data_IF_864288818977
#
_entry.id   IF_864288818977
#
_cell.length_a   1.000
_cell.length_b   1.000
_cell.length_c   1.000
_cell.angle_alpha   90.00
_cell.angle_beta   90.00
_cell.angle_gamma   90.00
#
_symmetry.space_group_name_H-M   'P 1'
#
loop_
_entity.id
_entity.type
_entity.pdbx_description
1 polymer ?
#
# COMPACT_ATOMS: atom_id res chain seq x y z
N UNK A 1 -11.23 -6.86 0.70
CA UNK A 1 -10.88 -4.82 0.77
C UNK A 1 -10.53 -4.59 2.31
N UNK A 2 -10.35 -3.52 2.37
CA UNK A 2 -10.35 -2.60 3.52
C UNK A 2 -11.66 -2.46 4.54
N UNK A 3 -11.50 -2.26 5.41
CA UNK A 3 -12.88 -2.06 5.70
C UNK A 3 -12.92 -1.01 6.95
N UNK A 4 -14.22 -0.02 6.92
CA UNK A 4 -14.37 0.81 8.10
C UNK A 4 -13.18 1.99 7.99
N UNK A 5 -12.56 2.29 8.97
CA UNK A 5 -11.49 3.36 9.52
C UNK A 5 -10.29 3.08 8.55
N UNK A 6 -10.09 1.81 7.84
CA UNK A 6 -8.96 1.70 7.40
C UNK A 6 -8.76 1.95 5.61
N UNK A 7 -10.65 2.17 5.36
CA UNK A 7 -10.69 2.40 4.01
C UNK A 7 -10.88 4.00 3.36
N UNK A 8 -9.04 4.16 3.19
CA UNK A 8 -9.06 5.53 3.09
C UNK A 8 -7.96 5.43 1.73
N UNK A 9 -7.83 6.91 0.81
CA UNK A 9 -7.01 7.42 0.40
C UNK A 9 -6.00 7.48 0.39
N UNK A 10 -4.85 6.74 0.55
CA UNK A 10 -3.27 6.88 1.37
C UNK A 10 -2.29 6.73 -0.15
N UNK A 11 -1.35 7.04 0.82
CA UNK A 11 0.06 6.95 -0.19
C UNK A 11 0.53 5.93 -0.89
N UNK A 12 -0.12 4.24 0.06
CA UNK A 12 0.11 3.07 -1.28
C UNK A 12 -1.22 2.93 -2.19
N UNK A 13 -2.02 3.46 -2.08
CA UNK A 13 -3.09 3.43 -3.57
C UNK A 13 -2.33 4.45 -4.53
N UNK A 14 -2.13 6.02 -4.20
CA UNK A 14 -1.49 6.77 -5.03
C UNK A 14 0.13 6.12 -5.35
N UNK A 15 0.94 5.62 -4.49
CA UNK A 15 2.01 4.72 -5.01
C UNK A 15 1.77 3.52 -6.47
N UNK A 16 0.36 2.98 -6.26
CA UNK A 16 0.05 1.81 -6.79
C UNK A 16 -0.74 2.53 -8.30
N UNK A 17 -1.26 3.67 -8.13
CA UNK A 17 -1.40 4.33 -9.80
C UNK A 17 -0.50 4.82 -10.27
N UNK A 18 0.10 5.32 -9.90
CA UNK A 18 2.01 6.05 -10.43
C UNK A 18 2.09 4.92 -11.01
N UNK A 19 2.45 3.66 -10.23
CA UNK A 19 2.98 1.98 -10.61
C UNK A 19 2.88 1.79 -12.20
N UNK A 20 1.29 1.78 -11.96
CA UNK A 20 0.66 1.29 -13.33
C UNK A 20 0.79 2.55 -14.40
N UNK A 21 0.44 3.38 -13.88
CA UNK A 21 0.74 4.92 -14.77
C UNK A 21 2.08 4.69 -15.88
N UNK A 22 3.19 4.39 -14.98
CA UNK A 22 4.52 4.35 -15.06
C UNK A 22 4.74 2.96 -16.24
N UNK A 23 4.22 1.84 -15.66
CA UNK A 23 4.28 0.82 -16.73
C UNK A 23 3.39 0.85 -18.09
N UNK A 24 2.54 1.56 -17.97
CA UNK A 24 1.91 1.93 -18.89
C UNK A 24 2.76 2.58 -19.99
N UNK A 25 3.12 3.70 -19.82
CA UNK A 25 4.23 4.58 -20.52
C UNK A 25 5.23 4.15 -21.00
N UNK A 26 5.78 3.49 -20.32
CA UNK A 26 6.76 2.70 -20.70
C UNK A 26 6.57 1.64 -21.38
N UNK A 27 5.84 0.98 -21.56
CA UNK A 27 5.15 0.39 -22.62
C UNK A 27 4.92 0.83 -24.17
N UNK A 28 4.65 1.84 -23.95
CA UNK A 28 4.28 2.60 -25.44
C UNK A 28 4.99 3.23 -25.99
N UNK A 29 5.91 3.75 -25.14
CA UNK A 29 7.63 4.04 -25.25
C UNK A 29 8.37 3.29 -26.18
N UNK A 30 8.17 1.81 -25.34
CA UNK A 30 8.79 1.32 -26.10
C UNK A 30 8.64 0.41 -27.08
N UNK A 31 7.02 0.14 -27.68
CA UNK A 31 6.37 -0.26 -28.70
C UNK A 31 6.63 0.97 -29.75
N UNK A 32 6.67 2.30 -29.43
CA UNK A 32 7.21 3.22 -30.47
C UNK A 32 8.37 2.94 -30.97
N UNK A 33 9.35 2.66 -30.25
CA UNK A 33 10.89 2.42 -30.25
C UNK A 33 11.15 1.31 -31.13
N UNK A 34 9.82 -0.19 -30.66
CA UNK A 34 10.24 -1.39 -31.51
C UNK A 34 9.52 -1.30 -33.01
N UNK A 35 8.35 -0.38 -33.38
CA UNK A 35 8.27 0.04 -34.54
C UNK A 35 9.32 0.58 -35.21
N UNK A 36 9.52 2.08 -34.96
CA UNK A 36 10.94 2.41 -34.97
C UNK A 36 12.37 1.66 -35.86
N UNK A 37 12.74 0.61 -35.16
CA UNK A 37 14.03 -0.36 -35.12
C UNK A 37 13.18 -1.32 -36.47
N UNK A 38 12.17 -1.81 -36.71
CA UNK A 38 11.67 -2.59 -38.09
C UNK A 38 11.42 -1.68 -38.77
N UNK A 39 11.39 -0.12 -38.84
CA UNK A 39 11.11 0.32 -40.36
C UNK A 39 12.54 0.53 -40.19
N UNK A 40 13.30 0.86 -39.62
CA UNK A 40 15.08 1.04 -39.98
C UNK A 40 15.46 -0.25 -40.36
N UNK A 41 15.33 -1.10 -39.81
CA UNK A 41 15.44 -2.78 -40.88
C UNK A 41 15.44 -2.93 -42.00
N UNK A 42 13.94 -2.36 -42.45
CA UNK A 42 13.54 -2.26 -43.78
C UNK A 42 14.08 -1.81 -44.90
N UNK A 43 14.54 -0.42 -44.20
CA UNK A 43 15.22 0.58 -45.33
C UNK A 43 17.16 0.06 -45.15
N UNK A 44 17.63 -0.50 -43.92
CA UNK A 44 18.83 -1.06 -44.08
C UNK A 44 18.64 -2.78 -45.42
N UNK A 45 17.66 -3.43 -45.05
CA UNK A 45 17.43 -4.56 -46.31
C UNK A 45 17.46 -3.22 -47.49
N UNK A 46 17.00 -2.22 -47.83
CA UNK A 46 16.47 -1.66 -49.11
C UNK A 46 18.33 -1.52 -49.77
N UNK A 47 18.43 -0.64 -48.85
CA UNK A 47 20.23 -0.22 -49.76
C UNK A 47 20.70 -1.31 -49.52
N UNK A 48 20.39 -2.39 -48.74
CA UNK A 48 21.61 -3.53 -49.40
C UNK A 48 21.30 -4.32 -50.61
N UNK A 49 20.06 -4.33 -50.72
CA UNK A 49 19.33 -4.58 -52.15
C UNK A 49 20.19 -3.63 -53.21
N UNK A 50 20.17 -2.51 -53.29
CA UNK A 50 20.88 -1.67 -53.47
C UNK A 50 22.23 -1.59 -54.12
N UNK A 51 23.15 -1.95 -52.99
CA UNK A 51 24.42 -2.20 -53.55
C UNK A 51 24.50 -3.17 -53.87
N UNK A 52 23.98 -4.51 -53.88
CA UNK A 52 24.51 -5.78 -54.29
C UNK A 52 24.05 -5.63 -56.02
N UNK A 53 22.80 -4.88 -56.34
CA UNK A 53 22.73 -4.52 -57.46
C UNK A 53 23.97 -3.64 -58.07
N UNK A 54 24.38 -2.59 -57.35
CA UNK A 54 25.59 -2.16 -57.81
C UNK A 54 26.44 -2.76 -58.06
N UNK A 55 27.15 -3.48 -57.21
CA UNK A 55 28.20 -4.43 -57.46
C UNK A 55 27.87 -5.16 -58.62
N UNK A 56 27.24 -5.78 -59.21
CA UNK A 56 26.73 -6.86 -60.16
C UNK A 56 26.50 -5.90 -61.82
N UNK A 57 26.53 -4.29 -61.50
CA UNK A 57 26.57 -3.75 -62.63
C UNK A 57 27.90 -3.11 -62.80
N UNK A 58 28.87 -2.65 -61.33
CA UNK A 58 30.21 -2.33 -61.82
C UNK A 58 30.85 -4.02 -62.51
N UNK A 59 30.57 -5.04 -62.21
CA UNK A 59 31.00 -6.14 -62.87
C UNK A 59 31.20 -6.16 -64.13
N UNK A 60 29.42 -5.92 -64.80
CA UNK A 60 29.60 -5.96 -65.88
C UNK A 60 30.54 -4.63 -66.89
N UNK A 61 30.29 -3.62 -66.00
CA UNK A 61 31.02 -2.19 -66.32
C UNK A 61 32.64 -2.66 -66.27
N UNK A 62 33.27 -3.28 -65.14
CA UNK A 62 34.40 -3.82 -65.52
C UNK A 62 34.99 -4.82 -66.99
N UNK A 63 33.90 -5.63 -67.34
CA UNK A 63 33.68 -6.26 -68.28
C UNK A 63 33.78 -5.65 -69.80
N UNK A 64 33.05 -4.36 -69.81
CA UNK A 64 32.82 -3.45 -70.90
C UNK A 64 34.66 -3.18 -71.10
N UNK A 65 34.99 -2.48 -69.47
CA UNK A 65 36.13 -1.38 -69.89
C UNK A 65 37.32 -2.57 -69.61
N UNK A 66 37.59 -3.83 -70.19
CA UNK A 66 38.61 -4.80 -70.32
C UNK A 66 38.47 -4.71 -71.68
N UNK A 67 37.23 -5.07 -72.49
CA UNK A 67 37.03 -5.10 -73.95
C UNK A 67 37.54 -3.92 -74.36
N UNK A 68 37.30 -2.33 -73.76
CA UNK A 68 37.90 -1.09 -74.29
C UNK A 68 39.07 -1.01 -73.96
N UNK A 69 39.61 -2.01 -73.06
CA UNK A 69 40.98 -1.32 -72.71
C UNK A 69 41.76 -2.33 -74.23
N UNK A 70 41.65 -3.38 -74.93
CA UNK A 70 41.94 -4.55 -76.15
C UNK A 70 41.88 -3.39 -77.07
N UNK A 71 41.01 -2.56 -77.62
CA UNK A 71 40.82 -2.01 -78.18
C UNK A 71 41.76 -1.23 -78.75
N UNK A 72 41.96 -1.65 -80.39
CA UNK A 72 43.05 -0.57 -80.94
C UNK A 72 42.79 -0.13 -82.31
N UNK A 73 43.46 0.32 -83.29
CA UNK A 73 42.87 0.90 -84.24
C UNK A 73 42.80 -0.03 -85.56
N UNK A 74 43.11 -1.67 -85.24
CA UNK A 74 42.76 -2.44 -86.31
C UNK A 74 41.57 -3.22 -85.84
N UNK A 75 40.98 -3.29 -84.56
CA UNK A 75 40.03 -3.65 -83.99
C UNK A 75 38.75 -3.57 -85.39
N UNK A 76 37.78 -4.63 -85.20
CA UNK A 76 36.40 -4.58 -85.93
C UNK A 76 35.57 -4.45 -85.26
N UNK A 77 34.66 -3.60 -85.73
CA UNK A 77 33.69 -2.58 -85.06
C UNK A 77 33.64 -1.29 -84.83
N UNK A 78 35.15 -0.33 -84.79
CA UNK A 78 35.09 0.92 -84.53
C UNK A 78 34.28 2.03 -85.06
N UNK A 79 33.65 3.08 -84.82
CA UNK A 79 32.60 4.07 -85.32
C UNK A 79 32.43 4.86 -84.70
N UNK A 80 31.87 6.26 -85.38
CA UNK A 80 31.61 7.41 -84.88
C UNK A 80 30.20 7.68 -84.14
N UNK A 81 29.82 7.59 -82.69
CA UNK A 81 29.33 7.87 -81.94
C UNK A 81 29.16 9.61 -81.61
N UNK A 82 27.74 10.50 -81.63
CA UNK A 82 27.21 11.42 -81.53
C UNK A 82 26.64 11.55 -79.80
N UNK A 83 26.81 12.57 -79.08
CA UNK A 83 26.32 13.22 -77.92
C UNK A 83 27.14 12.23 -76.48
N UNK A 84 28.35 11.98 -76.59
CA UNK A 84 28.54 11.17 -75.65
C UNK A 84 29.38 12.01 -74.17
N UNK A 85 29.34 13.13 -74.88
CA UNK A 85 29.96 13.46 -73.89
C UNK A 85 29.36 14.70 -72.67
N UNK A 86 28.73 14.22 -72.38
CA UNK A 86 27.94 14.54 -71.12
C UNK A 86 27.55 13.31 -70.37
N UNK A 87 28.38 13.20 -69.24
CA UNK A 87 28.00 12.04 -68.14
C UNK A 87 28.60 13.08 -66.94
N UNK A 88 27.34 12.77 -65.84
CA UNK A 88 27.90 13.09 -64.53
C UNK A 88 27.68 12.05 -63.82
N UNK A 89 29.01 11.58 -63.37
CA UNK A 89 28.61 10.17 -62.47
C UNK A 89 28.76 10.99 -60.91
N UNK A 90 27.35 10.53 -60.25
CA UNK A 90 26.68 10.67 -58.52
C UNK A 90 27.18 8.98 -58.27
N UNK A 91 27.85 9.46 -57.31
CA UNK A 91 27.89 8.17 -56.37
C UNK A 91 26.94 7.54 -55.36
N UNK A 92 25.77 8.10 -55.49
CA UNK A 92 24.58 8.25 -54.79
C UNK A 92 24.19 6.86 -54.00
N UNK A 93 24.43 5.73 -54.34
CA UNK A 93 24.13 4.71 -53.93
C UNK A 93 24.88 4.34 -51.96
N UNK A 94 26.33 4.64 -52.33
CA UNK A 94 27.46 4.50 -51.63
C UNK A 94 27.26 5.82 -50.21
N UNK A 95 26.99 6.80 -50.35
CA UNK A 95 26.11 7.73 -49.29
C UNK A 95 24.79 7.39 -49.08
N UNK A 96 23.75 6.98 -49.65
CA UNK A 96 22.57 6.35 -48.99
C UNK A 96 23.19 5.34 -48.14
N UNK A 97 23.78 4.39 -48.48
CA UNK A 97 24.13 3.42 -47.43
C UNK A 97 25.09 3.84 -46.24
N UNK A 98 25.95 4.66 -46.25
CA UNK A 98 26.17 5.06 -44.83
C UNK A 98 25.43 6.11 -44.23
N UNK A 99 24.49 6.91 -44.90
CA UNK A 99 23.18 7.36 -43.93
C UNK A 99 22.75 6.08 -43.40
N UNK A 100 21.84 5.23 -43.50
CA UNK A 100 21.21 4.46 -43.33
C UNK A 100 21.64 3.76 -41.71
N UNK A 101 23.20 3.42 -42.66
CA UNK A 101 24.06 2.90 -41.15
C UNK A 101 24.09 3.63 -40.22
N UNK A 102 24.45 5.40 -40.57
CA UNK A 102 24.41 6.13 -39.14
C UNK A 102 23.62 5.99 -38.46
N UNK A 103 21.64 6.16 -39.45
CA UNK A 103 20.96 6.17 -38.54
C UNK A 103 20.58 4.83 -37.76
N UNK A 104 20.68 3.41 -38.10
CA UNK A 104 20.92 2.43 -37.60
C UNK A 104 21.90 2.15 -35.87
N UNK A 105 22.99 3.21 -36.11
CA UNK A 105 23.44 3.03 -35.17
C UNK A 105 23.50 4.02 -33.72
N UNK A 106 22.92 5.38 -34.51
CA UNK A 106 22.45 5.75 -33.54
C UNK A 106 20.52 5.20 -32.68
N UNK A 107 20.32 4.73 -33.26
CA UNK A 107 18.78 4.11 -33.16
C UNK A 107 19.09 3.17 -32.16
N UNK A 108 20.19 2.17 -32.58
CA UNK A 108 20.87 1.28 -30.63
C UNK A 108 21.08 2.14 -29.97
N UNK A 109 21.94 2.97 -30.24
CA UNK A 109 21.77 3.60 -28.90
C UNK A 109 21.01 3.88 -27.94
N UNK A 110 19.99 4.51 -28.98
CA UNK A 110 18.70 5.33 -28.33
C UNK A 110 17.66 4.27 -28.11
N UNK A 111 18.06 2.70 -28.25
CA UNK A 111 16.83 1.92 -27.70
C UNK A 111 17.78 1.21 -26.22
N UNK A 112 19.29 1.31 -26.31
CA UNK A 112 19.86 1.53 -25.28
C UNK A 112 19.37 2.19 -24.04
N UNK A 113 19.29 3.62 -24.09
CA UNK A 113 18.73 4.31 -23.46
C UNK A 113 17.56 4.11 -22.86
N UNK A 114 16.84 3.88 -23.88
CA UNK A 114 15.35 3.63 -23.20
C UNK A 114 14.76 2.46 -22.71
N UNK A 115 15.28 1.58 -22.84
CA UNK A 115 15.61 0.36 -22.50
C UNK A 115 15.97 0.40 -20.63
N UNK A 116 16.82 1.43 -20.23
CA UNK A 116 17.76 1.40 -18.96
C UNK A 116 16.86 2.45 -17.86
N UNK A 117 16.39 3.66 -19.02
CA UNK A 117 15.66 4.39 -18.68
C UNK A 117 13.92 4.17 -17.96
N UNK A 118 13.19 3.01 -18.98
CA UNK A 118 12.05 2.91 -18.52
C UNK A 118 12.05 1.48 -17.42
N UNK A 119 13.48 0.58 -17.44
CA UNK A 119 14.20 -0.06 -16.55
C UNK A 119 13.82 0.49 -15.09
N UNK A 120 14.82 1.94 -14.91
CA UNK A 120 15.36 2.44 -13.83
C UNK A 120 13.40 2.96 -13.67
N UNK A 121 12.91 3.63 -14.24
CA UNK A 121 11.45 4.04 -13.56
C UNK A 121 10.48 3.09 -13.13
N UNK A 122 10.34 2.05 -14.04
CA UNK A 122 9.57 1.01 -13.07
C UNK A 122 10.13 0.49 -12.16
N UNK A 123 11.32 0.43 -11.76
CA UNK A 123 12.16 -0.22 -10.58
C UNK A 123 12.17 0.96 -9.31
N UNK A 124 12.06 2.30 -9.66
CA UNK A 124 11.71 3.40 -8.99
C UNK A 124 10.29 3.17 -8.23
N UNK A 125 9.20 3.19 -9.05
CA UNK A 125 8.35 2.86 -9.24
C UNK A 125 7.48 2.08 -8.10
N UNK A 126 8.13 1.03 -8.37
CA UNK A 126 8.07 -0.76 -7.76
C UNK A 126 8.43 -0.45 -6.30
N UNK A 127 9.30 0.27 -6.05
CA UNK A 127 10.46 0.57 -4.73
C UNK A 127 9.53 1.57 -4.25
N UNK A 128 8.93 2.13 -4.69
CA UNK A 128 7.70 3.37 -4.07
C UNK A 128 7.13 2.84 -3.57
N UNK A 129 5.92 2.19 -4.30
CA UNK A 129 5.24 1.33 -3.65
C UNK A 129 4.79 0.38 -2.33
N UNK A 130 6.14 -0.42 -2.65
CA UNK A 130 6.91 -1.43 -1.61
C UNK A 130 7.24 -0.52 -0.22
N UNK A 131 8.22 0.62 -0.36
CA UNK A 131 8.45 1.28 0.96
C UNK A 131 6.95 1.62 1.61
N UNK A 132 6.28 1.95 0.49
CA UNK A 132 4.36 2.74 1.06
C UNK A 132 4.06 1.64 1.84
N UNK A 133 3.60 0.26 1.27
CA UNK A 133 3.44 -1.11 2.28
C UNK A 133 3.83 -1.28 3.41
N UNK A 134 5.10 -0.89 3.45
CA UNK A 134 6.05 -1.90 4.25
C UNK A 134 5.91 -0.63 5.51
N UNK A 135 5.88 0.85 5.55
CA UNK A 135 5.66 1.71 6.15
C UNK A 135 4.38 1.45 6.85
N UNK A 136 3.11 1.39 5.88
CA UNK A 136 1.77 1.19 6.23
C UNK A 136 1.65 0.24 6.98
N UNK A 137 2.38 -0.60 6.72
CA UNK A 137 1.97 -2.35 7.57
C UNK A 137 2.88 -2.17 9.19
N UNK A 138 3.87 -0.95 9.19
CA UNK A 138 4.43 -0.94 10.42
C UNK A 138 3.33 -0.17 11.30
N UNK A 139 3.05 0.74 10.70
CA UNK A 139 2.27 1.68 11.49
C UNK A 139 0.80 1.64 12.26
N UNK A 140 0.09 0.27 10.95
CA UNK A 140 -0.68 -0.38 11.39
C UNK A 140 -0.43 -1.66 12.64
N UNK A 141 0.67 -1.87 12.26
CA UNK A 141 0.96 -3.10 13.67
C UNK A 141 1.25 -2.34 15.09
N UNK A 142 1.50 -1.13 14.83
CA UNK A 142 1.82 -0.04 15.77
C UNK A 142 0.82 0.08 16.59
N UNK A 143 -0.13 0.50 15.98
CA UNK A 143 -1.62 0.72 16.07
C UNK A 143 -2.37 -0.68 16.78
N UNK A 144 -2.13 -1.54 16.39
CA UNK A 144 -3.04 -3.37 16.55
C UNK A 144 -2.17 -3.24 17.88
N UNK A 145 -1.16 -2.99 18.78
CA UNK A 145 -0.32 -3.20 19.58
C UNK A 145 -0.28 -2.35 20.59
N UNK A 146 -0.97 -1.08 20.33
CA UNK A 146 -1.39 -0.34 21.05
C UNK A 146 -2.78 -0.35 21.71
N UNK A 147 -3.66 -0.83 20.83
CA UNK A 147 -4.92 -0.97 20.95
C UNK A 147 -5.13 -2.33 21.50
N UNK A 148 -4.45 -3.60 21.67
CA UNK A 148 -3.90 -4.49 22.40
C UNK A 148 -3.82 -4.42 24.08
N UNK A 149 -3.06 -3.27 24.20
CA UNK A 149 -2.33 -2.76 25.26
C UNK A 149 -3.72 -2.23 26.14
N UNK A 150 -4.30 -1.51 25.28
CA UNK A 150 -5.25 -1.17 25.93
C UNK A 150 -6.50 -1.50 26.33
N UNK A 151 -6.61 -2.54 25.45
CA UNK A 151 -7.64 -3.65 25.83
C UNK A 151 -7.53 -3.92 26.84
N UNK A 152 -6.05 -4.69 27.43
CA UNK A 152 -5.93 -5.94 28.36
C UNK A 152 -6.01 -4.40 29.56
N UNK A 153 -5.39 -3.16 29.78
CA UNK A 153 -6.05 -2.21 31.05
C UNK A 153 -7.20 -2.00 30.95
N UNK A 154 -8.30 -2.19 30.35
CA UNK A 154 -9.57 -1.61 30.25
C UNK A 154 -10.34 -3.71 30.73
N UNK A 155 -9.88 -4.34 30.46
CA UNK A 155 -10.09 -5.63 31.10
C UNK A 155 -9.82 -5.53 32.41
N UNK A 156 -8.80 -5.28 32.93
CA UNK A 156 -8.54 -5.15 34.14
C UNK A 156 -8.89 -4.33 35.18
N UNK A 157 -9.44 -3.26 34.67
CA UNK A 157 -10.24 -2.14 35.08
C UNK A 157 -11.58 -2.65 35.22
N UNK A 158 -12.16 -3.63 34.27
CA UNK A 158 -13.27 -4.26 34.76
C UNK A 158 -13.74 -4.94 36.14
N UNK A 159 -12.16 -6.10 35.97
CA UNK A 159 -12.24 -6.98 36.76
C UNK A 159 -12.11 -6.54 38.18
N UNK A 160 -11.56 -4.99 38.52
CA UNK A 160 -11.38 -4.48 39.46
C UNK A 160 -12.91 -3.57 40.05
N UNK A 161 -13.61 -3.18 38.94
CA UNK A 161 -14.85 -2.57 39.14
C UNK A 161 -15.82 -3.59 39.53
N UNK A 162 -15.63 -5.15 38.84
CA UNK A 162 -16.36 -5.99 39.36
C UNK A 162 -16.33 -6.43 41.02
N UNK A 163 -15.13 -6.47 41.20
CA UNK A 163 -14.46 -6.92 42.51
C UNK A 163 -14.78 -5.83 43.53
N UNK A 164 -15.07 -4.50 43.11
CA UNK A 164 -15.51 -3.61 44.01
C UNK A 164 -17.09 -3.75 43.99
N UNK A 165 -18.05 -3.84 43.55
CA UNK A 165 -19.52 -4.41 42.82
C UNK A 165 -19.52 -5.15 44.38
N UNK A 166 -19.09 -6.49 44.15
CA UNK A 166 -19.23 -7.33 44.77
C UNK A 166 -18.78 -6.98 46.31
N UNK A 167 -17.83 -6.42 46.97
CA UNK A 167 -17.44 -5.72 47.97
C UNK A 167 -18.86 -4.54 48.68
N UNK A 168 -19.13 -3.97 47.75
CA UNK A 168 -20.26 -2.97 48.30
C UNK A 168 -21.86 -3.60 48.33
N UNK A 169 -22.01 -4.50 47.72
CA UNK A 169 -23.21 -5.35 47.89
C UNK A 169 -22.77 -6.23 49.26
N UNK A 170 -21.53 -6.77 49.72
CA UNK A 170 -21.44 -7.24 50.85
C UNK A 170 -21.65 -6.45 52.13
N UNK A 171 -20.78 -5.02 52.05
CA UNK A 171 -21.25 -4.11 53.07
C UNK A 171 -22.67 -3.69 53.20
N UNK A 172 -23.58 -3.81 51.95
CA UNK A 172 -24.71 -3.36 52.50
C UNK A 172 -25.50 -4.35 52.98
N UNK A 173 -25.24 -5.94 52.75
CA UNK A 173 -25.96 -6.86 53.25
C UNK A 173 -25.02 -6.91 54.63
N UNK A 174 -24.01 -6.95 55.24
CA UNK A 174 -23.50 -6.73 56.13
C UNK A 174 -24.10 -5.87 57.68
N UNK A 175 -24.56 -4.34 56.82
CA UNK A 175 -25.52 -3.47 57.59
C UNK A 175 -26.97 -3.86 58.24
N UNK A 176 -27.85 -4.77 56.69
CA UNK A 176 -29.01 -5.34 57.01
C UNK A 176 -28.93 -6.30 58.71
N UNK A 177 -28.54 -6.37 59.13
CA UNK A 177 -29.13 -7.37 60.36
C UNK A 177 -28.43 -6.21 61.52
N UNK A 178 -27.54 -5.19 61.39
CA UNK A 178 -27.31 -4.39 62.55
C UNK A 178 -28.98 -3.63 62.50
N UNK A 179 -29.18 -3.42 61.26
CA UNK A 179 -30.10 -2.15 60.85
C UNK A 179 -31.38 -2.89 61.51
N UNK A 180 -31.75 -4.26 61.28
CA UNK A 180 -33.11 -5.03 61.55
C UNK A 180 -33.46 -4.64 63.45
N UNK A 181 -31.70 -5.21 63.57
CA UNK A 181 -31.56 -4.90 65.37
C UNK A 181 -32.34 -3.55 65.90
N UNK A 182 -32.00 -2.62 65.02
CA UNK A 182 -31.72 -1.67 65.90
C UNK A 182 -33.34 -0.80 65.30
N UNK A 183 -33.86 -1.42 64.79
CA UNK A 183 -35.47 -1.15 64.51
C UNK A 183 -36.33 -2.12 65.02
N UNK A 184 -36.16 -3.08 65.09
CA UNK A 184 -37.19 -4.03 66.39
C UNK A 184 -36.82 -3.31 67.72
N UNK A 185 -35.20 -3.31 68.01
CA UNK A 185 -35.20 -2.29 69.61
C UNK A 185 -36.10 -0.91 69.46
N UNK A 186 -36.43 -0.14 68.75
CA UNK A 186 -36.86 0.84 68.59
C UNK A 186 -38.67 0.94 68.50
N UNK A 187 -39.16 -0.31 67.46
CA UNK A 187 -40.89 -1.15 67.17
C UNK A 187 -40.80 -1.65 68.83
N UNK A 188 -39.99 -2.39 69.70
CA UNK A 188 -40.40 -2.94 71.10
C UNK A 188 -40.77 -1.95 72.33
N UNK A 189 -40.04 -0.64 71.94
CA UNK A 189 -39.83 0.45 72.40
C UNK A 189 -41.15 1.22 72.68
N UNK A 190 -41.94 1.24 71.54
CA UNK A 190 -43.39 2.31 71.22
C UNK A 190 -44.58 1.30 72.03
N UNK A 191 -44.26 -0.13 72.64
CA UNK A 191 -45.13 -0.56 73.52
C UNK A 191 -45.57 -0.49 74.70
N UNK A 192 -44.52 0.70 75.12
CA UNK A 192 -44.37 0.92 76.75
C UNK A 192 -45.64 1.49 77.13
N UNK A 193 -45.82 1.42 78.48
CA UNK A 193 -47.77 2.27 78.38
C UNK A 193 -47.03 3.62 78.99
N UNK A 194 -47.97 4.41 79.62
CA UNK A 194 -48.30 5.16 80.15
C UNK A 194 -46.77 6.47 80.80
N UNK A 195 -46.68 6.39 81.01
CA UNK A 195 -45.39 7.37 81.67
C UNK A 195 -44.01 6.78 81.69
N UNK A 196 -44.05 5.38 81.43
CA UNK A 196 -42.79 4.66 80.62
C UNK A 196 -42.38 4.76 79.41
N UNK A 197 -43.41 5.15 78.44
CA UNK A 197 -43.26 5.78 76.72
C UNK A 197 -42.87 6.78 76.83
N UNK A 198 -41.62 7.45 77.14
CA UNK A 198 -40.58 8.49 77.19
C UNK A 198 -39.72 8.69 76.07
N UNK A 199 -39.51 9.64 75.81
CA UNK A 199 -38.15 9.79 75.06
C UNK A 199 -36.80 9.71 75.89
N UNK A 200 -36.58 8.81 76.56
CA UNK A 200 -35.57 8.87 77.07
C UNK A 200 -34.12 8.67 76.81
N UNK A 201 -32.87 9.12 76.74
CA UNK A 201 -31.23 8.91 76.28
C UNK A 201 -31.17 7.67 75.38
N UNK A 202 -31.78 6.73 75.76
CA UNK A 202 -31.60 4.72 74.90
C UNK A 202 -32.65 5.40 73.55
N UNK A 203 -33.75 5.84 73.45
CA UNK A 203 -34.66 6.21 72.62
C UNK A 203 -34.11 6.79 71.63
N UNK A 204 -33.27 8.31 72.40
CA UNK A 204 -32.41 9.23 70.91
C UNK A 204 -31.75 8.54 70.36
N UNK A 205 -31.12 7.77 70.88
CA UNK A 205 -29.31 7.42 70.78
C UNK A 205 -29.85 6.17 69.92
N UNK A 206 -31.11 5.21 69.89
CA UNK A 206 -31.84 3.86 69.15
C UNK A 206 -32.12 4.58 67.91
N UNK A 207 -32.74 5.97 67.96
CA UNK A 207 -33.51 6.77 66.62
C UNK A 207 -32.23 7.35 65.97
N UNK A 208 -30.83 7.86 66.40
CA UNK A 208 -29.94 8.23 65.61
C UNK A 208 -29.09 6.87 64.92
N UNK A 209 -29.14 5.80 65.25
CA UNK A 209 -28.60 4.28 65.00
C UNK A 209 -29.28 4.03 64.06
N UNK A 210 -30.46 3.93 63.74
CA UNK A 210 -30.94 3.98 62.52
C UNK A 210 -30.93 4.67 61.39
N UNK A 211 -30.82 5.93 61.90
CA UNK A 211 -30.87 6.96 60.90
C UNK A 211 -28.94 6.93 60.41
N UNK A 212 -28.16 6.69 61.02
CA UNK A 212 -26.80 6.70 60.90
C UNK A 212 -26.69 5.29 60.00
N UNK A 213 -27.51 4.04 60.13
CA UNK A 213 -27.19 2.73 59.63
C UNK A 213 -27.86 2.95 58.30
N UNK A 214 -29.13 3.68 58.15
CA UNK A 214 -29.95 3.75 57.07
C UNK A 214 -29.14 4.81 56.23
N UNK A 215 -28.59 5.74 56.37
CA UNK A 215 -27.66 6.82 55.50
C UNK A 215 -26.42 6.22 55.27
N UNK A 216 -25.93 5.01 55.84
CA UNK A 216 -24.98 4.36 55.56
C UNK A 216 -25.11 3.43 54.06
N UNK A 217 -26.19 3.08 54.26
CA UNK A 217 -26.71 2.26 53.51
C UNK A 217 -27.18 2.77 52.02
N UNK A 218 -27.65 3.85 52.11
CA UNK A 218 -28.55 4.47 50.91
C UNK A 218 -27.10 4.76 49.92
N UNK A 219 -25.95 6.00 50.83
CA UNK A 219 -24.54 5.75 50.66
C UNK A 219 -24.06 5.06 49.54
N UNK A 220 -24.15 3.72 50.25
CA UNK A 220 -23.64 2.34 49.66
C UNK A 220 -23.96 1.80 48.25
N UNK A 221 -25.71 1.91 48.77
CA UNK A 221 -26.19 2.21 47.12
C UNK A 221 -25.91 2.83 46.23
N UNK A 222 -26.05 4.27 46.30
CA UNK A 222 -25.40 5.13 45.53
C UNK A 222 -24.33 4.90 45.04
N UNK A 223 -23.23 4.41 45.71
CA UNK A 223 -21.77 3.97 44.85
C UNK A 223 -21.89 2.39 44.31
N UNK A 224 -22.79 1.89 44.61
CA UNK A 224 -22.66 0.08 43.55
C UNK A 224 -23.79 1.41 42.35
N UNK A 225 -24.26 1.52 42.16
CA UNK A 225 -25.06 2.46 40.98
C UNK A 225 -24.18 2.94 40.31
N UNK A 226 -23.37 4.00 40.79
CA UNK A 226 -21.97 4.04 39.94
C UNK A 226 -21.18 3.47 39.76
N UNK A 227 -21.34 2.48 40.10
CA UNK A 227 -20.03 1.49 39.61
C UNK A 227 -20.71 0.71 38.75
N UNK A 228 -22.23 0.27 39.28
CA UNK A 228 -22.65 -0.26 38.05
C UNK A 228 -22.74 0.22 36.58
N UNK A 229 -23.04 1.83 36.51
CA UNK A 229 -22.92 2.61 35.50
C UNK A 229 -21.23 2.78 34.77
N UNK A 230 -19.92 2.56 35.60
CA UNK A 230 -19.16 2.29 35.32
C UNK A 230 -18.69 1.24 34.39
N UNK A 231 -19.40 0.22 35.05
CA UNK A 231 -18.99 -1.10 34.42
C UNK A 231 -19.84 -1.21 32.97
N UNK A 232 -20.49 -0.76 33.03
CA UNK A 232 -21.48 -0.72 31.56
C UNK A 232 -20.95 -0.02 30.29
N UNK A 233 -20.33 1.05 30.83
CA UNK A 233 -19.51 2.04 30.14
C UNK A 233 -17.89 1.18 29.67
N UNK A 234 -17.73 0.30 30.24
CA UNK A 234 -16.40 -0.22 30.37
C UNK A 234 -16.17 -1.41 29.23
N UNK A 235 -17.61 -2.11 29.89
CA UNK A 235 -17.91 -2.74 28.65
C UNK A 235 -18.39 -2.83 26.92
N UNK A 236 -18.74 -1.58 26.97
CA UNK A 236 -19.00 -0.45 25.80
C UNK A 236 -17.76 -0.51 25.16
N UNK A 237 -16.92 -0.01 25.81
CA UNK A 237 -15.29 0.41 25.31
C UNK A 237 -14.71 -0.90 24.83
N UNK A 238 -14.60 -1.85 25.44
CA UNK A 238 -14.16 -3.24 25.57
C UNK A 238 -14.76 -3.64 24.06
N UNK A 239 -16.06 -3.36 24.19
CA UNK A 239 -16.31 -4.17 22.34
C UNK A 239 -15.72 -3.39 21.56
N UNK A 240 -15.79 -1.94 21.58
CA UNK A 240 -15.28 -1.46 20.23
C UNK A 240 -13.73 -1.54 20.07
N UNK A 241 -12.98 -1.46 21.05
CA UNK A 241 -11.61 -1.53 21.16
C UNK A 241 -11.70 -3.47 20.61
N UNK A 242 -12.39 -3.89 20.48
CA UNK A 242 -12.09 -5.57 20.24
C UNK A 242 -12.95 -5.69 18.31
N UNK A 243 -13.29 -4.43 18.38
CA UNK A 243 -13.92 -4.47 17.02
C UNK A 243 -12.99 -3.57 16.06
N UNK A 244 -12.36 -2.74 16.70
CA UNK A 244 -11.32 -1.56 15.73
C UNK A 244 -9.85 -2.58 15.48
N UNK A 245 -9.37 -3.57 16.69
CA UNK A 245 -8.36 -4.56 16.85
C UNK A 245 -8.84 -5.74 15.94
N UNK A 246 -10.15 -5.91 15.28
CA UNK A 246 -10.50 -7.11 14.62
C UNK A 246 -10.05 -6.33 12.95
N UNK A 247 -10.21 -4.97 12.82
CA UNK A 247 -10.19 -3.99 11.14
C UNK A 247 -8.51 -4.11 11.29
N UNK A 248 -7.67 -3.50 12.15
CA UNK A 248 -6.44 -3.78 12.05
C UNK A 248 -6.06 -4.99 11.85
N UNK A 249 -6.16 -6.01 12.33
CA UNK A 249 -5.84 -7.92 11.66
C UNK A 249 -6.43 -7.94 10.42
N UNK A 250 -7.25 -7.45 9.88
CA UNK A 250 -7.71 -8.14 8.39
C UNK A 250 -6.82 -7.00 7.78
N UNK A 251 -6.76 -5.66 8.20
CA UNK A 251 -5.90 -4.53 7.38
C UNK A 251 -4.31 -5.10 7.13
N UNK A 252 -3.69 -5.60 8.10
CA UNK A 252 -2.78 -6.28 8.78
C UNK A 252 -2.25 -7.53 7.75
N UNK A 253 -3.17 -8.16 7.18
CA UNK A 253 -3.39 -9.89 6.73
C UNK A 253 -3.50 -9.09 5.47
N UNK A 254 -4.03 -8.20 4.52
CA UNK A 254 -4.13 -7.49 3.34
C UNK A 254 -3.09 -7.34 2.88
N UNK A 255 -2.66 -6.29 3.43
CA UNK A 255 -1.19 -5.74 2.86
C UNK A 255 0.34 -6.27 3.53
N UNK A 256 0.23 -7.79 4.00
CA UNK A 256 1.39 -8.08 4.49
C UNK A 256 0.84 -9.34 3.58
N UNK A 257 0.21 -10.56 3.62
CA UNK A 257 0.07 -11.43 2.71
C UNK A 257 -0.20 -11.58 1.64
N UNK A 258 -1.54 -10.56 1.08
CA UNK A 258 -1.81 -10.26 -0.19
C UNK A 258 -1.34 -9.39 -0.62
N UNK A 259 -1.33 -8.36 -0.83
CA UNK A 259 -0.12 -7.24 -1.31
C UNK A 259 1.28 -7.41 -1.77
N UNK A 260 1.90 -7.31 -0.17
CA UNK A 260 3.25 -7.46 -0.66
C UNK A 260 3.42 -9.11 -0.86
N UNK A 261 3.01 -9.48 -0.29
CA UNK A 261 3.05 -11.63 -0.78
C UNK A 261 2.99 -11.61 -2.51
N UNK A 262 2.41 -10.99 -3.27
CA UNK A 262 2.21 -11.38 -4.46
C UNK A 262 3.31 -10.32 -5.25
N UNK A 263 3.98 -9.30 -4.15
CA UNK A 263 4.67 -8.76 -5.05
C UNK A 263 6.52 -9.13 -5.09
N UNK A 264 6.44 -10.18 -4.42
CA UNK A 264 8.33 -11.06 -3.82
C UNK A 264 8.59 -11.58 -5.35
N UNK A 265 7.73 -11.56 -6.03
CA UNK A 265 8.43 -11.83 -7.93
C UNK A 265 8.74 -11.02 -8.41
N UNK A 266 8.92 -9.68 -8.69
CA UNK A 266 9.38 -8.75 -9.43
C UNK A 266 9.93 -7.63 -8.94
N UNK A 267 11.43 -7.50 -9.79
CA UNK A 267 11.94 -8.00 -10.60
C UNK A 267 13.07 -8.55 -10.36
N UNK A 268 13.67 -9.81 -10.38
CA UNK A 268 14.63 -10.28 -10.19
C UNK A 268 15.69 -9.92 -11.44
N UNK A 269 16.89 -8.84 -11.52
CA UNK A 269 17.31 -8.31 -12.42
C UNK A 269 17.15 -7.46 -13.44
N UNK A 270 17.34 -6.21 -13.01
CA UNK A 270 17.57 -5.20 -13.93
C UNK A 270 18.88 -4.87 -14.55
N UNK A 271 19.20 -5.73 -14.71
CA UNK A 271 20.50 -5.65 -15.57
C UNK A 271 20.65 -6.61 -16.77
N UNK A 272 19.52 -6.47 -17.79
CA UNK A 272 20.20 -6.87 -19.52
C UNK A 272 21.23 -6.02 -19.57
N UNK A 273 22.60 -6.69 -19.51
CA UNK A 273 23.71 -5.95 -20.13
C UNK A 273 23.83 -6.98 -21.27
N UNK A 274 24.02 -6.39 -22.27
CA UNK A 274 24.24 -7.25 -23.34
C UNK A 274 25.30 -6.69 -23.96
#
# INVERSE_FOLDING_TARGET
>A
MRKRIDLVHDQVEQALLNEVETLRNCQDRLKKMHEQSVAQLRNNRASQHELERDLKSKESALGIDNMCHQLNNFSRGINYYGGIDKFDPTNRIIQRSQNERSKSQQLRSDIDNLINACANEIWNAWNATNNGLTRRSSETLEAKSKLQMHLHKVQQEIFDVEKNMELLRKAIMDKSNPMKVAQTRLEARTHRRDIELCRDDAQERLVKEVQDIGNSIEYLHRKLLEAEAQHQQLLKTKANLESDLQVKVNSLFIDREKCLGMRRSFPITATIKY
#
